data_IF_953846384819
#
_entry.id   IF_953846384819
#
_cell.length_a   1.000
_cell.length_b   1.000
_cell.length_c   1.000
_cell.angle_alpha   90.00
_cell.angle_beta   90.00
_cell.angle_gamma   90.00
#
_symmetry.space_group_name_H-M   'P 1'
#
loop_
_entity.id
_entity.type
_entity.pdbx_description
1 polymer ?
#
# COMPACT_ATOMS: atom_id res chain seq x y z
N UNK A 1 5.51 13.96 26.28
CA UNK A 1 4.21 13.35 26.79
C UNK A 1 3.85 12.12 26.03
N UNK A 2 3.49 11.17 26.84
CA UNK A 2 2.94 9.49 26.25
C UNK A 2 1.65 9.75 25.39
N UNK A 3 1.90 9.61 23.60
CA UNK A 3 0.99 9.63 22.84
C UNK A 3 -0.44 8.74 23.21
N UNK A 4 -1.28 9.30 23.35
CA UNK A 4 -2.30 8.75 23.83
C UNK A 4 -3.19 7.74 22.79
N UNK A 5 -2.81 6.56 22.44
CA UNK A 5 -3.40 5.85 21.75
C UNK A 5 -4.69 5.43 22.24
N UNK A 6 -6.03 6.15 21.15
CA UNK A 6 -7.29 5.55 21.24
C UNK A 6 -7.75 4.70 20.65
N UNK A 7 -8.62 3.70 20.40
CA UNK A 7 -9.32 2.61 20.05
C UNK A 7 -10.44 3.38 19.17
N UNK A 8 -10.69 3.96 18.34
CA UNK A 8 -11.53 4.59 17.17
C UNK A 8 -12.68 3.61 16.89
N UNK A 9 -12.47 2.52 16.34
CA UNK A 9 -13.80 1.32 15.98
C UNK A 9 -12.57 0.00 15.68
N UNK A 10 -13.81 -1.24 15.26
CA UNK A 10 -13.42 -2.37 15.30
C UNK A 10 -14.37 -3.31 14.64
N UNK A 11 -13.88 -3.96 13.26
CA UNK A 11 -14.23 -4.03 12.49
C UNK A 11 -14.43 -6.14 12.19
N UNK A 12 -15.07 -6.64 12.64
CA UNK A 12 -14.95 -8.29 11.94
C UNK A 12 -15.13 -8.27 10.22
N UNK A 13 -13.75 -9.32 10.06
CA UNK A 13 -13.29 -9.14 8.47
C UNK A 13 -13.21 -10.85 8.50
N UNK A 14 -13.97 -11.53 7.07
CA UNK A 14 -13.77 -12.76 6.93
C UNK A 14 -12.22 -12.96 6.05
N UNK A 15 -12.13 -13.77 6.51
CA UNK A 15 -10.49 -14.52 6.50
C UNK A 15 -10.54 -15.23 5.38
N UNK A 16 -9.75 -16.34 4.42
CA UNK A 16 -10.15 -16.93 3.29
C UNK A 16 -9.90 -18.27 4.28
N UNK A 17 -9.95 -18.05 5.49
CA UNK A 17 -9.88 -19.69 6.52
C UNK A 17 -11.10 -19.92 7.07
N UNK A 18 -12.08 -18.80 6.46
CA UNK A 18 -13.70 -18.79 7.28
C UNK A 18 -13.66 -18.66 8.86
N UNK A 19 -12.47 -18.21 9.03
CA UNK A 19 -12.08 -17.17 10.76
C UNK A 19 -12.68 -15.77 10.43
N UNK A 20 -13.62 -15.35 11.28
CA UNK A 20 -13.38 -13.96 11.63
C UNK A 20 -12.16 -12.92 12.32
N UNK A 21 -11.83 -12.22 12.08
CA UNK A 21 -11.12 -11.30 12.16
C UNK A 21 -11.22 -10.18 12.72
N UNK A 22 -10.60 -9.70 13.91
CA UNK A 22 -11.10 -8.32 14.43
C UNK A 22 -9.94 -7.41 14.09
N UNK A 23 -10.19 -6.51 13.38
CA UNK A 23 -9.57 -5.15 12.51
C UNK A 23 -9.67 -3.87 13.84
N UNK A 24 -8.75 -3.01 13.97
CA UNK A 24 -9.05 -2.15 14.97
C UNK A 24 -8.61 -0.87 14.14
N UNK A 25 -8.89 0.10 14.42
CA UNK A 25 -8.59 1.34 13.81
C UNK A 25 -7.66 2.48 14.92
N UNK A 26 -6.88 2.46 15.27
CA UNK A 26 -5.59 2.99 16.21
C UNK A 26 -6.13 4.42 15.99
N UNK A 27 -6.61 5.72 16.82
CA UNK A 27 -5.79 6.81 16.65
C UNK A 27 -4.09 6.91 17.39
N UNK A 28 -3.21 6.62 16.43
CA UNK A 28 -1.63 7.00 17.57
C UNK A 28 -1.10 8.76 17.63
N UNK A 29 -2.55 9.50 16.99
CA UNK A 29 -1.76 10.99 17.53
C UNK A 29 -1.68 11.54 15.99
N UNK A 30 -0.38 11.47 15.49
CA UNK A 30 -0.09 11.83 14.18
C UNK A 30 -1.59 11.44 13.14
N UNK A 31 -1.65 10.01 13.22
CA UNK A 31 -2.33 9.37 12.08
C UNK A 31 -3.12 8.15 13.05
N UNK A 32 -4.14 7.45 11.70
CA UNK A 32 -5.01 6.62 12.18
C UNK A 32 -3.93 5.12 11.50
N UNK A 33 -4.33 4.18 11.90
CA UNK A 33 -3.54 2.82 11.93
C UNK A 33 -4.40 1.45 11.99
N UNK A 34 -4.43 0.80 10.94
CA UNK A 34 -5.12 -0.30 11.05
C UNK A 34 -4.23 -1.27 11.86
N UNK A 35 -4.65 -2.11 12.78
CA UNK A 35 -4.06 -2.88 13.90
C UNK A 35 -5.20 -4.29 14.23
N UNK A 36 -4.28 -5.39 14.54
CA UNK A 36 -5.02 -6.18 14.89
C UNK A 36 -4.72 -7.02 16.01
N UNK A 37 -5.69 -7.68 17.15
CA UNK A 37 -5.48 -8.31 18.32
C UNK A 37 -3.99 -9.35 17.88
N UNK A 38 -3.11 -9.49 18.90
CA UNK A 38 -2.36 -10.82 18.53
C UNK A 38 -2.50 -12.04 18.90
N UNK A 39 -3.80 -11.84 19.29
CA UNK A 39 -4.36 -13.12 20.39
C UNK A 39 -4.97 -13.32 18.71
N UNK A 40 -6.13 -13.02 18.31
CA UNK A 40 -6.55 -13.75 17.34
C UNK A 40 -6.33 -12.99 15.99
N UNK A 41 -4.95 -12.72 15.92
CA UNK A 41 -3.93 -13.55 15.02
C UNK A 41 -3.86 -14.29 14.69
N UNK A 42 -2.69 -14.76 15.76
CA UNK A 42 -2.36 -15.94 16.12
C UNK A 42 -3.61 -17.44 15.82
N UNK A 43 -4.94 -17.12 16.48
CA UNK A 43 -5.94 -17.81 16.14
C UNK A 43 -5.93 -17.89 14.38
N UNK A 44 -5.81 -16.75 14.02
CA UNK A 44 -6.52 -16.88 12.29
C UNK A 44 -5.52 -17.67 11.53
N UNK A 45 -4.29 -17.70 12.20
CA UNK A 45 -2.88 -18.00 11.27
C UNK A 45 -2.89 -19.47 11.50
N UNK A 46 -3.57 -20.08 12.63
CA UNK A 46 -3.25 -21.55 13.41
C UNK A 46 -1.48 -21.23 14.05
N UNK A 47 -1.02 -20.13 14.42
CA UNK A 47 0.17 -20.14 15.20
C UNK A 47 -0.03 -20.18 16.64
N UNK A 48 0.52 -20.12 17.29
CA UNK A 48 0.78 -20.24 19.01
C UNK A 48 0.82 -18.88 19.23
N UNK A 49 0.24 -18.60 20.26
CA UNK A 49 0.39 -16.84 20.65
C UNK A 49 1.37 -16.80 21.50
N UNK A 50 2.12 -17.79 22.35
CA UNK A 50 3.48 -17.20 23.03
C UNK A 50 4.43 -17.18 22.04
N UNK A 51 4.94 -17.89 21.05
CA UNK A 51 5.85 -18.38 19.89
C UNK A 51 5.85 -16.36 18.93
N UNK A 52 4.63 -16.55 18.96
CA UNK A 52 4.31 -15.21 17.77
C UNK A 52 4.64 -14.06 19.57
N UNK A 53 3.76 -13.95 20.24
CA UNK A 53 4.71 -12.75 21.41
C UNK A 53 6.70 -12.79 21.17
N UNK A 54 6.60 -13.74 21.41
CA UNK A 54 8.43 -14.40 21.28
C UNK A 54 8.90 -13.60 20.18
N UNK A 55 8.08 -13.51 18.89
CA UNK A 55 8.75 -13.67 17.64
C UNK A 55 8.88 -11.69 17.57
N UNK A 56 7.97 -11.48 17.58
CA UNK A 56 7.68 -9.97 18.15
C UNK A 56 8.50 -8.76 18.80
N UNK A 57 8.56 -9.47 20.11
CA UNK A 57 9.40 -9.05 21.35
C UNK A 57 10.96 -9.21 21.06
N UNK A 58 11.10 -9.81 20.15
CA UNK A 58 12.72 -10.52 19.86
C UNK A 58 13.08 -9.69 18.49
N UNK A 59 12.41 -9.09 17.91
CA UNK A 59 12.64 -8.19 16.39
C UNK A 59 12.49 -6.81 17.05
N UNK A 60 13.79 -6.11 16.67
CA UNK A 60 13.40 -4.57 17.36
C UNK A 60 12.56 -3.64 16.32
N UNK A 61 12.37 -4.15 14.82
CA UNK A 61 11.30 -3.63 14.11
C UNK A 61 10.18 -3.71 14.54
N UNK A 62 9.59 -4.93 14.63
CA UNK A 62 8.83 -5.49 14.61
C UNK A 62 7.48 -5.09 16.44
N UNK A 63 8.37 -5.04 17.41
CA UNK A 63 8.24 -4.68 18.65
C UNK A 63 7.71 -2.81 18.67
N UNK A 64 8.32 -2.41 17.37
CA UNK A 64 7.88 -1.38 17.42
C UNK A 64 6.75 -0.33 16.47
N UNK A 65 5.49 -1.70 16.27
CA UNK A 65 4.92 -2.15 15.40
C UNK A 65 3.12 -2.55 17.01
N UNK A 66 4.35 -3.00 17.79
CA UNK A 66 3.06 -3.11 18.84
C UNK A 66 2.47 -2.19 19.58
N UNK A 67 1.13 -2.37 20.03
CA UNK A 67 0.60 -1.32 21.27
C UNK A 67 -0.21 -1.96 22.02
N UNK A 68 -0.21 -1.53 23.36
CA UNK A 68 -0.81 -2.48 24.11
C UNK A 68 -1.98 -1.39 24.77
N UNK A 69 -3.24 -1.65 24.60
CA UNK A 69 -4.30 -1.05 24.72
C UNK A 69 -5.24 -1.61 25.71
N UNK A 70 -5.83 -0.76 26.99
CA UNK A 70 -6.25 -1.28 28.19
C UNK A 70 -7.88 -1.30 27.76
N UNK A 71 -8.47 -2.19 27.53
CA UNK A 71 -9.94 -2.42 27.02
C UNK A 71 -10.87 -2.53 28.49
N UNK A 72 -11.64 -2.20 28.83
CA UNK A 72 -12.46 -2.52 29.99
C UNK A 72 -13.48 -3.82 29.27
N UNK A 73 -13.59 -5.04 29.80
CA UNK A 73 -14.97 -6.09 29.35
C UNK A 73 -15.27 -6.06 31.02
N UNK A 74 -16.55 -6.32 30.99
CA UNK A 74 -17.53 -6.42 32.10
C UNK A 74 -16.96 -5.92 33.41
N UNK A 75 -16.41 -4.85 32.98
CA UNK A 75 -16.06 -3.71 34.51
C UNK A 75 -14.74 -3.96 34.52
N UNK A 76 -14.24 -5.28 34.23
CA UNK A 76 -12.59 -5.62 34.64
C UNK A 76 -11.79 -4.93 33.13
N UNK A 77 -10.65 -4.18 33.61
CA UNK A 77 -9.17 -3.82 32.34
C UNK A 77 -8.85 -4.71 32.13
N UNK A 78 -8.82 -5.24 31.10
CA UNK A 78 -7.71 -5.94 30.00
C UNK A 78 -6.66 -5.44 29.52
N UNK A 79 -5.86 -5.76 29.51
CA UNK A 79 -4.78 -5.38 28.51
C UNK A 79 -4.65 -6.04 27.49
N UNK A 80 -4.46 -5.86 26.22
CA UNK A 80 -5.22 -6.53 24.61
C UNK A 80 -3.51 -5.96 23.98
N UNK A 81 -2.63 -6.54 23.63
CA UNK A 81 -1.50 -6.62 22.65
C UNK A 81 -2.13 -5.97 21.40
N UNK A 82 -2.15 -5.39 20.68
CA UNK A 82 -2.26 -4.67 18.93
C UNK A 82 -1.00 -4.78 18.11
N UNK A 83 -0.94 -5.76 17.23
CA UNK A 83 0.15 -5.39 15.92
C UNK A 83 -0.42 -4.61 14.89
N UNK A 84 0.21 -3.49 14.39
CA UNK A 84 -0.05 -2.47 13.23
C UNK A 84 0.01 -3.40 11.95
N UNK A 85 -0.64 -2.50 11.30
CA UNK A 85 -0.29 -3.69 9.84
C UNK A 85 0.51 -3.80 9.37
N UNK A 86 1.88 -3.09 9.77
CA UNK A 86 3.06 -3.51 9.11
C UNK A 86 4.05 -4.09 10.03
N UNK A 87 3.62 -4.56 11.28
CA UNK A 87 3.82 -5.73 12.02
C UNK A 87 3.34 -6.76 11.83
N UNK A 88 1.89 -6.71 11.06
CA UNK A 88 1.28 -8.28 11.21
C UNK A 88 2.21 -8.42 9.88
N UNK A 89 2.15 -7.85 8.90
CA UNK A 89 2.34 -8.09 7.59
C UNK A 89 4.61 -9.06 7.64
N UNK A 90 5.01 -8.25 8.61
CA UNK A 90 6.07 -8.53 8.82
C UNK A 90 6.20 -9.57 9.97
N UNK A 91 5.54 -10.00 10.56
CA UNK A 91 5.00 -11.62 11.26
C UNK A 91 5.29 -12.60 10.37
N UNK A 92 4.23 -12.26 8.99
CA UNK A 92 3.29 -13.15 7.93
C UNK A 92 4.86 -13.07 7.32
N UNK A 93 5.56 -12.78 6.97
CA UNK A 93 6.91 -12.76 6.31
C UNK A 93 8.41 -13.18 6.33
N UNK A 94 8.01 -13.16 8.15
CA UNK A 94 9.06 -13.97 9.06
C UNK A 94 8.64 -15.21 9.25
N UNK A 95 7.30 -15.85 8.98
CA UNK A 95 7.07 -16.99 9.43
C UNK A 95 7.12 -17.68 8.21
N UNK A 96 8.50 -18.45 7.78
CA UNK A 96 8.97 -19.16 6.44
C UNK A 96 8.34 -20.52 6.24
N UNK A 97 7.39 -20.50 5.12
CA UNK A 97 6.32 -21.52 4.65
C UNK A 97 7.08 -22.42 4.26
N UNK A 98 8.36 -22.29 3.82
CA UNK A 98 9.19 -23.74 3.55
C UNK A 98 9.45 -24.70 4.50
N UNK A 99 9.51 -24.00 5.70
CA UNK A 99 9.44 -24.71 6.99
C UNK A 99 8.63 -25.56 7.88
N UNK A 100 7.18 -25.29 7.00
CA UNK A 100 6.08 -26.01 7.55
C UNK A 100 5.94 -27.24 6.96
N UNK A 101 6.09 -28.24 7.68
CA UNK A 101 5.96 -29.74 6.86
C UNK A 101 4.38 -29.67 6.67
N UNK A 102 3.60 -29.94 7.57
CA UNK A 102 2.08 -29.57 6.53
C UNK A 102 1.59 -29.18 6.10
N UNK A 103 1.41 -29.72 4.46
CA UNK A 103 1.41 -28.75 3.48
C UNK A 103 -0.32 -28.26 3.87
N UNK A 104 -1.33 -28.68 4.26
CA UNK A 104 -2.64 -28.52 4.95
C UNK A 104 -2.53 -26.65 5.28
N UNK A 105 -1.55 -26.68 6.47
CA UNK A 105 -1.43 -25.53 7.49
C UNK A 105 -0.01 -24.57 6.78
N UNK A 106 0.69 -25.34 5.63
CA UNK A 106 1.29 -24.21 4.56
C UNK A 106 0.85 -23.33 3.51
N UNK A 107 -0.48 -24.14 3.29
CA UNK A 107 -1.52 -23.39 2.67
C UNK A 107 -2.23 -22.11 3.03
N UNK A 108 -2.94 -22.65 4.27
CA UNK A 108 -3.76 -21.52 4.91
C UNK A 108 -2.75 -20.87 5.10
N UNK A 109 -1.35 -20.62 5.64
CA UNK A 109 -0.38 -19.37 5.73
C UNK A 109 -0.26 -18.75 4.19
N UNK A 110 -0.27 -19.38 3.32
CA UNK A 110 -0.18 -18.77 2.26
C UNK A 110 -1.29 -18.07 1.88
N UNK A 111 -2.79 -18.66 1.83
CA UNK A 111 -3.88 -18.04 1.64
C UNK A 111 -3.79 -16.37 3.02
N UNK A 112 -3.99 -16.64 3.97
CA UNK A 112 -3.86 -15.74 4.61
C UNK A 112 -2.87 -14.81 4.25
N UNK A 113 -1.74 -14.99 4.00
CA UNK A 113 -0.54 -14.43 3.56
C UNK A 113 -1.10 -13.05 2.67
N UNK A 114 -1.65 -14.11 1.42
CA UNK A 114 -1.65 -12.96 0.30
C UNK A 114 -3.07 -11.96 0.68
N UNK A 115 -4.10 -12.68 1.09
CA UNK A 115 -5.24 -11.85 1.84
C UNK A 115 -5.18 -10.59 2.70
N UNK A 116 -3.84 -10.71 3.90
CA UNK A 116 -3.45 -10.00 4.54
C UNK A 116 -2.69 -8.68 3.49
N UNK A 117 -2.07 -9.15 2.91
CA UNK A 117 -1.58 -8.23 1.62
C UNK A 117 -2.13 -7.09 0.87
N UNK A 118 -3.46 -7.97 0.55
CA UNK A 118 -4.55 -7.21 -0.29
C UNK A 118 -5.67 -6.41 0.32
N UNK A 119 -6.00 -6.69 1.94
CA UNK A 119 -7.19 -6.58 2.72
C UNK A 119 -6.61 -5.64 3.35
N UNK A 120 -5.51 -5.65 4.11
CA UNK A 120 -5.01 -4.95 5.29
C UNK A 120 -4.89 -3.39 4.49
N UNK A 121 -4.00 -3.51 3.54
CA UNK A 121 -3.62 -2.18 2.94
C UNK A 121 -4.80 -1.69 2.15
N UNK A 122 -5.73 -1.94 1.87
CA UNK A 122 -7.22 -1.71 1.32
C UNK A 122 -7.97 -1.21 2.44
N UNK A 123 -7.92 -1.47 3.41
CA UNK A 123 -8.80 -1.07 4.47
C UNK A 123 -7.93 0.30 5.03
N UNK A 124 -6.56 0.50 5.09
CA UNK A 124 -5.95 2.00 4.64
C UNK A 124 -6.57 2.98 4.01
N UNK A 125 -6.72 2.38 3.14
CA UNK A 125 -6.95 3.66 1.49
C UNK A 125 -8.53 3.59 1.05
N UNK A 126 -9.30 2.62 1.59
CA UNK A 126 -10.84 2.58 1.58
C UNK A 126 -11.25 3.87 2.76
N UNK A 127 -10.83 3.39 3.61
CA UNK A 127 -11.78 4.11 4.65
C UNK A 127 -11.38 6.14 4.31
N UNK A 128 -10.41 6.15 3.21
CA UNK A 128 -9.86 7.34 2.94
C UNK A 128 -10.25 7.55 1.69
N UNK A 129 -10.79 6.70 1.17
CA UNK A 129 -11.89 7.21 -0.32
C UNK A 129 -13.05 8.18 0.28
N UNK A 130 -12.97 9.39 -0.50
CA UNK A 130 -14.00 10.26 -0.17
C UNK A 130 -15.12 9.57 -0.35
N UNK A 131 -16.11 9.42 0.84
CA UNK A 131 -18.09 9.43 0.44
C UNK A 131 -17.87 9.63 -0.65
N UNK A 132 -19.26 8.74 -2.10
CA UNK A 132 -19.15 9.12 -3.06
C UNK A 132 -20.13 10.51 -2.76
N UNK A 133 -19.96 11.47 -3.22
CA UNK A 133 -20.42 13.06 -3.22
C UNK A 133 -21.91 12.35 -3.50
N UNK A 134 -23.24 13.39 -2.82
CA UNK A 134 -24.54 13.10 -3.18
C UNK A 134 -24.35 13.21 -4.72
N UNK A 135 -25.20 13.06 -5.49
CA UNK A 135 -25.27 13.34 -7.01
C UNK A 135 -25.53 14.71 -7.41
N UNK A 136 -24.68 15.40 -7.77
CA UNK A 136 -24.73 16.72 -8.14
C UNK A 136 -23.74 17.18 -8.65
N UNK A 137 -24.16 17.65 -9.96
CA UNK A 137 -23.00 17.94 -10.72
C UNK A 137 -22.31 18.90 -10.04
N UNK A 138 -20.70 18.71 -10.17
CA UNK A 138 -20.03 20.00 -9.42
C UNK A 138 -18.47 18.86 -10.21
N UNK A 139 -17.66 20.14 -10.74
CA UNK A 139 -16.65 19.93 -11.63
C UNK A 139 -15.47 19.35 -10.52
N UNK A 140 -15.09 17.86 -11.47
CA UNK A 140 -14.05 17.43 -10.11
C UNK A 140 -12.72 18.26 -10.66
N UNK A 141 -12.21 19.38 -10.24
CA UNK A 141 -10.95 19.78 -10.04
C UNK A 141 -10.24 18.25 -9.33
N UNK A 142 -9.13 18.33 -10.24
CA UNK A 142 -7.91 17.35 -10.22
C UNK A 142 -7.16 18.12 -8.69
N UNK A 143 -6.78 16.62 -8.17
CA UNK A 143 -6.11 16.63 -6.73
C UNK A 143 -4.39 16.88 -7.35
N UNK A 144 -3.99 17.26 -8.04
CA UNK A 144 -2.64 18.02 -8.59
C UNK A 144 -3.12 19.14 -9.49
N UNK A 145 -2.63 20.34 -9.53
CA UNK A 145 -2.50 21.04 -10.64
C UNK A 145 -2.08 20.38 -11.51
N UNK A 146 -3.21 19.99 -12.58
CA UNK A 146 -2.97 19.50 -13.67
C UNK A 146 -1.60 20.70 -14.49
N UNK A 147 -0.77 20.48 -14.20
CA UNK A 147 0.56 21.03 -15.47
C UNK A 147 -0.16 21.79 -16.43
N UNK A 148 -0.38 22.85 -17.09
CA UNK A 148 -1.15 23.51 -17.49
C UNK A 148 -1.70 22.68 -18.94
N UNK A 149 -2.84 22.57 -18.97
CA UNK A 149 -2.95 21.39 -20.49
C UNK A 149 -2.40 21.91 -21.06
N UNK A 150 -1.07 21.61 -21.99
CA UNK A 150 0.00 21.80 -22.86
C UNK A 150 -0.87 21.47 -24.40
N UNK A 151 -2.04 20.99 -23.88
CA UNK A 151 -2.68 20.93 -24.99
C UNK A 151 -4.15 21.10 -25.06
N UNK A 152 -4.69 21.47 -26.52
CA UNK A 152 -5.86 21.95 -26.64
C UNK A 152 -6.79 20.93 -27.46
N UNK A 153 -8.19 20.55 -27.30
CA UNK A 153 -9.32 20.40 -28.19
C UNK A 153 -8.69 18.87 -28.65
N UNK A 154 -8.92 18.13 -30.03
CA UNK A 154 -8.58 16.65 -30.13
C UNK A 154 -7.10 16.00 -29.47
N UNK A 155 -5.98 16.96 -29.20
CA UNK A 155 -5.07 16.96 -28.45
C UNK A 155 -5.05 16.59 -26.72
N UNK A 156 -5.70 17.07 -26.46
CA UNK A 156 -6.33 16.91 -24.94
C UNK A 156 -6.05 15.33 -24.83
N UNK A 157 -7.28 15.05 -26.01
CA UNK A 157 -7.98 13.71 -25.62
C UNK A 157 -7.11 12.63 -26.04
N UNK A 158 -6.11 13.17 -26.58
CA UNK A 158 -5.13 12.04 -27.32
C UNK A 158 -4.23 12.12 -25.96
N UNK A 159 -3.73 13.17 -25.04
CA UNK A 159 -2.18 12.99 -24.22
C UNK A 159 -3.45 12.52 -23.07
N UNK A 160 -4.73 12.52 -23.05
CA UNK A 160 -5.31 11.41 -21.75
C UNK A 160 -5.63 9.87 -22.43
N UNK A 161 -5.46 9.69 -23.64
CA UNK A 161 -6.18 8.10 -23.81
C UNK A 161 -3.90 7.91 -24.09
N UNK A 162 -2.99 8.36 -24.39
CA UNK A 162 -1.97 8.26 -24.05
C UNK A 162 -1.09 7.71 -22.53
N UNK A 163 -2.04 8.69 -21.80
CA UNK A 163 -1.31 8.29 -20.17
C UNK A 163 -1.77 6.96 -19.66
N UNK A 164 -3.30 7.44 -20.31
CA UNK A 164 -3.89 5.77 -19.60
C UNK A 164 -4.71 6.65 -18.42
N UNK A 165 -4.97 7.63 -18.93
CA UNK A 165 -6.26 8.00 -18.15
C UNK A 165 -7.77 7.60 -18.63
N UNK A 166 -7.21 7.67 -19.82
CA UNK A 166 -8.64 6.96 -21.10
C UNK A 166 -8.15 5.43 -21.12
N UNK A 167 -9.16 4.53 -20.75
CA UNK A 167 -8.51 3.01 -21.30
C UNK A 167 -9.68 2.41 -21.72
N UNK A 168 -9.35 1.29 -22.74
CA UNK A 168 -10.15 0.62 -23.28
C UNK A 168 -11.23 0.25 -22.78
N UNK A 169 -12.53 -0.46 -22.86
CA UNK A 169 -13.31 -1.22 -22.53
C UNK A 169 -12.72 -2.39 -21.69
N UNK A 170 -11.71 -3.35 -22.27
CA UNK A 170 -10.92 -4.33 -21.70
C UNK A 170 -10.14 -3.93 -20.45
N UNK A 171 -9.97 -2.87 -19.98
CA UNK A 171 -8.44 -2.09 -19.07
C UNK A 171 -7.40 -2.00 -20.29
N UNK A 172 -7.23 -2.36 -20.89
CA UNK A 172 -6.40 -2.08 -21.68
C UNK A 172 -5.96 -0.74 -22.22
N UNK A 173 -4.61 -0.48 -22.51
CA UNK A 173 -4.21 0.79 -23.48
C UNK A 173 -4.50 1.10 -24.93
N UNK A 174 -5.03 1.99 -25.21
CA UNK A 174 -4.86 2.76 -26.78
C UNK A 174 -3.91 2.62 -27.75
N UNK A 175 -3.35 1.96 -28.82
CA UNK A 175 -2.11 2.11 -29.61
C UNK A 175 -2.45 3.07 -30.50
N UNK A 176 -1.62 3.69 -31.20
CA UNK A 176 -1.45 4.99 -31.52
C UNK A 176 -2.48 5.09 -33.10
N UNK A 177 -2.71 4.06 -33.58
CA UNK A 177 -3.28 3.65 -34.74
C UNK A 177 -4.99 4.23 -34.00
N UNK A 178 -4.99 3.43 -32.75
CA UNK A 178 -6.54 3.61 -32.52
C UNK A 178 -6.73 4.87 -31.84
N UNK A 179 -5.93 5.94 -31.04
CA UNK A 179 -6.06 6.90 -30.66
C UNK A 179 -6.19 8.03 -31.99
N UNK A 180 -5.37 7.71 -32.83
CA UNK A 180 -5.48 8.51 -34.40
C UNK A 180 -7.00 8.42 -34.81
N UNK A 181 -7.46 7.56 -34.95
CA UNK A 181 -8.74 7.34 -35.49
C UNK A 181 -10.05 7.69 -34.84
N UNK A 182 -9.00 7.84 -33.16
CA UNK A 182 -10.64 9.02 -32.02
C UNK A 182 -10.79 9.77 -32.40
N UNK A 183 -9.40 10.42 -32.10
CA UNK A 183 -9.03 11.95 -32.40
C UNK A 183 -8.88 13.01 -33.64
N UNK A 184 -8.55 11.79 -34.67
CA UNK A 184 -8.14 12.42 -35.66
C UNK A 184 -6.48 13.29 -35.80
N UNK A 185 -5.20 13.11 -34.44
CA UNK A 185 -4.37 13.65 -34.10
C UNK A 185 -3.58 12.33 -34.99
N UNK A 186 -2.67 12.79 -35.85
CA UNK A 186 -1.43 11.96 -36.77
C UNK A 186 -0.54 11.25 -35.82
N UNK A 187 -0.37 9.73 -36.21
CA UNK A 187 0.43 8.90 -35.59
C UNK A 187 2.03 9.93 -34.99
N UNK A 188 2.37 10.48 -36.26
CA UNK A 188 3.69 11.33 -35.80
C UNK A 188 3.37 12.10 -34.73
N UNK A 189 1.90 12.96 -34.54
CA UNK A 189 2.14 14.03 -33.31
C UNK A 189 2.22 13.35 -32.32
N UNK A 190 1.37 12.19 -32.07
CA UNK A 190 1.05 11.36 -30.92
C UNK A 190 2.75 10.34 -30.68
N UNK A 191 3.51 9.86 -31.05
CA UNK A 191 4.70 9.74 -30.91
C UNK A 191 5.55 11.01 -30.32
N UNK A 192 5.21 12.52 -30.60
CA UNK A 192 6.00 13.26 -30.28
C UNK A 192 5.51 13.78 -28.98
N UNK A 193 4.08 13.04 -28.92
CA UNK A 193 3.56 13.86 -27.74
C UNK A 193 3.75 12.85 -26.49
N UNK A 194 3.53 11.36 -26.76
CA UNK A 194 4.32 10.29 -26.17
C UNK A 194 5.03 9.75 -25.28
N UNK A 195 6.38 10.94 -26.61
CA UNK A 195 7.86 11.44 -26.04
C UNK A 195 7.97 12.40 -24.98
N UNK A 196 7.01 13.49 -25.70
CA UNK A 196 7.17 14.98 -24.64
C UNK A 196 6.72 14.13 -23.04
N UNK A 197 5.34 13.22 -22.98
CA UNK A 197 4.98 13.09 -21.55
C UNK A 197 5.65 12.28 -21.11
N UNK A 198 6.48 11.22 -21.26
CA UNK A 198 7.78 10.44 -20.84
C UNK A 198 6.77 8.92 -20.67
N UNK A 199 5.70 8.83 -21.86
CA UNK A 199 4.58 7.68 -21.51
C UNK A 199 4.85 6.40 -22.56
N UNK A 200 6.37 6.87 -23.42
CA UNK A 200 6.10 5.88 -24.87
C UNK A 200 6.81 4.52 -24.32
N UNK A 201 7.29 4.43 -23.30
CA UNK A 201 7.94 2.88 -23.01
C UNK A 201 6.35 1.99 -22.50
N UNK A 202 5.45 2.75 -22.33
CA UNK A 202 3.87 2.26 -22.35
C UNK A 202 3.40 1.57 -23.14
N UNK A 203 3.78 1.53 -24.21
CA UNK A 203 3.39 1.37 -25.51
C UNK A 203 4.28 0.48 -26.48
N UNK A 204 5.76 0.65 -26.01
CA UNK A 204 6.90 -0.56 -26.38
C UNK A 204 7.33 -1.14 -24.86
N UNK A 205 7.23 -2.64 -25.16
CA UNK A 205 7.73 -3.27 -24.15
C UNK A 205 9.44 -3.80 -24.40
N UNK A 206 9.49 -3.01 -25.55
CA UNK A 206 10.98 -3.15 -25.64
C UNK A 206 12.60 -2.18 -25.12
N UNK A 207 13.24 -2.40 -24.59
CA UNK A 207 14.17 -1.07 -23.80
C UNK A 207 13.24 -0.49 -22.33
N UNK A 208 12.94 -1.40 -21.64
CA UNK A 208 13.43 -0.20 -20.33
C UNK A 208 15.09 0.28 -20.80
N UNK A 209 15.70 0.98 -20.20
CA UNK A 209 16.79 1.49 -20.33
C UNK A 209 17.32 0.73 -19.14
N UNK A 210 18.65 0.10 -20.36
CA UNK A 210 19.49 -0.49 -19.07
C UNK A 210 19.72 0.02 -17.34
N UNK A 211 19.69 -0.11 -16.64
CA UNK A 211 20.13 -0.05 -15.45
C UNK A 211 21.41 0.91 -15.52
N UNK A 212 21.80 2.66 -15.84
CA UNK A 212 22.92 3.17 -15.78
C UNK A 212 23.86 2.24 -15.03
N UNK A 213 24.69 2.08 -15.91
CA UNK A 213 26.07 0.70 -15.05
C UNK A 213 26.64 1.23 -14.22
N UNK A 214 26.40 2.34 -13.73
CA UNK A 214 26.83 3.48 -12.64
C UNK A 214 26.03 3.88 -11.62
N UNK A 215 25.66 3.73 -10.47
CA UNK A 215 25.23 5.16 -9.34
C UNK A 215 25.49 5.98 -9.64
N UNK A 216 24.80 7.08 -9.99
CA UNK A 216 25.07 8.40 -10.37
C UNK A 216 25.68 8.94 -8.95
N UNK A 217 26.57 9.36 -9.41
CA UNK A 217 27.80 9.83 -8.47
C UNK A 217 27.19 11.17 -7.44
N UNK A 218 26.21 11.82 -7.71
CA UNK A 218 25.45 12.56 -6.93
C UNK A 218 24.28 11.66 -5.70
N UNK A 219 24.16 10.61 -6.48
CA UNK A 219 23.09 9.52 -5.48
C UNK A 219 23.54 8.89 -4.41
N UNK A 220 24.92 8.52 -4.71
CA UNK A 220 25.43 8.14 -3.71
C UNK A 220 26.63 8.93 -2.60
N UNK A 221 26.70 10.53 -3.25
CA UNK A 221 26.75 11.14 -2.16
C UNK A 221 25.48 11.81 -1.02
N UNK A 222 24.15 11.78 -1.55
CA UNK A 222 23.29 12.15 -1.27
C UNK A 222 23.07 10.81 -0.18
N UNK A 223 23.19 9.72 -0.23
CA UNK A 223 22.76 8.43 0.50
C UNK A 223 24.15 8.48 1.61
N UNK A 224 25.30 8.76 1.44
CA UNK A 224 26.44 8.76 2.30
C UNK A 224 26.15 9.99 3.18
N UNK A 225 26.14 11.14 2.74
CA UNK A 225 25.49 12.47 3.73
C UNK A 225 24.22 12.09 4.71
N UNK A 226 22.93 11.53 3.88
CA UNK A 226 22.10 10.86 5.11
C UNK A 226 22.19 9.89 5.86
N UNK A 227 23.24 8.99 5.07
CA UNK A 227 23.92 7.66 6.32
C UNK A 227 24.57 8.68 7.67
N UNK A 228 25.22 10.26 7.19
CA UNK A 228 26.76 10.70 7.99
C UNK A 228 25.47 11.26 9.35
N UNK A 229 24.51 11.96 8.81
CA UNK A 229 23.20 12.74 9.34
C UNK A 229 22.72 11.88 10.76
N UNK A 230 22.31 10.45 10.00
CA UNK A 230 21.95 9.76 10.89
C UNK A 230 22.74 9.31 11.57
N UNK A 231 23.84 8.85 11.40
CA UNK A 231 24.81 8.55 12.68
C UNK A 231 25.40 9.29 13.72
N UNK A 232 25.50 10.89 12.88
CA UNK A 232 25.93 12.14 14.15
C UNK A 232 24.33 12.17 15.30
N UNK A 233 23.73 11.51 14.76
CA UNK A 233 22.02 12.24 15.49
C UNK A 233 21.85 10.84 16.59
N UNK A 234 22.44 9.89 16.72
CA UNK A 234 22.88 8.45 17.14
C UNK A 234 23.76 8.08 18.66
N UNK A 235 25.02 8.85 18.29
CA UNK A 235 25.74 9.92 19.03
C UNK A 235 25.42 10.67 19.91
N UNK A 236 24.63 11.03 20.24
CA UNK A 236 23.83 11.95 21.11
C UNK A 236 23.33 11.31 21.78
#
# INVERSE_FOLDING_TARGET
MPQMVRLQKVEELETPLGTRLPVAWLDLGERVEVAVPMARLAEAVGYDLEPLRSLVKRDPVLISYQTIITMVRDGVPHKTAFLQRPGVLGVLAKMEVRRIQDPAKRERIIAFQRWAFEALDRLLFEEFAPAPAPKAHAALQPLFPSAPAKFKGDRATAAAMLTGNVRRRDGGLFSYAEIARITGVPRTTLQKMADRLGVRHLRYPRALPAPAKTPDAELLRLLTDVLNRLYLHLAR
#
